data_IF_985316719308
#
_entry.id   IF_985316719308
#
_cell.length_a   1.000
_cell.length_b   1.000
_cell.length_c   1.000
_cell.angle_alpha   90.00
_cell.angle_beta   90.00
_cell.angle_gamma   90.00
#
_symmetry.space_group_name_H-M   'P 1'
#
loop_
_entity.id
_entity.type
_entity.pdbx_description
1 polymer ?
#
# COMPACT_ATOMS: atom_id res chain seq x y z
N UNK A 1 4.48 -17.71 -8.67
CA UNK A 1 4.16 -16.53 -8.88
C UNK A 1 4.82 -16.14 -9.98
N UNK A 2 4.60 -15.46 -11.33
CA UNK A 2 5.49 -14.71 -12.06
C UNK A 2 5.80 -12.83 -11.41
N UNK A 3 6.64 -12.55 -11.17
CA UNK A 3 7.35 -11.18 -10.53
C UNK A 3 7.24 -10.40 -11.81
N UNK A 4 6.89 -10.24 -12.73
CA UNK A 4 6.47 -8.70 -13.62
C UNK A 4 5.22 -8.65 -13.71
N UNK A 5 4.06 -10.09 -13.58
CA UNK A 5 2.88 -9.71 -13.04
C UNK A 5 2.47 -9.38 -11.87
N UNK A 6 2.87 -9.93 -10.86
CA UNK A 6 2.58 -9.31 -9.71
C UNK A 6 3.12 -7.84 -9.74
N UNK A 7 4.37 -7.31 -9.25
CA UNK A 7 4.58 -6.01 -9.44
C UNK A 7 3.45 -5.25 -10.63
N UNK A 8 3.46 -5.87 -11.55
CA UNK A 8 2.22 -4.50 -12.43
C UNK A 8 1.14 -4.49 -12.02
N UNK A 9 0.51 -5.80 -11.55
CA UNK A 9 -0.86 -5.47 -10.01
C UNK A 9 -0.59 -4.68 -9.17
N UNK A 10 0.44 -4.44 -8.51
CA UNK A 10 0.81 -4.05 -7.69
C UNK A 10 1.19 -1.92 -8.10
N UNK A 11 1.87 -2.41 -9.14
CA UNK A 11 1.95 -0.67 -9.89
C UNK A 11 0.43 -0.17 -9.94
N UNK A 12 -0.58 -1.03 -10.85
CA UNK A 12 -1.98 -0.50 -11.63
C UNK A 12 -2.58 -0.27 -9.92
N UNK A 13 -2.60 -1.07 -8.94
CA UNK A 13 -3.22 -0.01 -7.66
C UNK A 13 -2.63 1.12 -7.31
N UNK A 14 -1.87 0.96 -7.05
CA UNK A 14 -0.49 2.92 -7.02
C UNK A 14 -1.53 3.84 -7.90
N UNK A 15 -1.09 3.72 -9.00
CA UNK A 15 -1.43 4.51 -10.29
C UNK A 15 -2.89 4.58 -9.85
N UNK A 16 -3.61 3.73 -9.69
CA UNK A 16 -5.36 4.04 -9.43
C UNK A 16 -5.48 4.96 -8.72
N UNK A 17 -4.71 5.03 -7.48
CA UNK A 17 -4.87 5.27 -6.15
C UNK A 17 -4.02 6.74 -6.60
N UNK A 18 -2.81 7.14 -7.05
CA UNK A 18 -2.30 8.27 -7.52
C UNK A 18 -3.26 9.42 -8.66
N UNK A 19 -3.63 8.47 -9.59
CA UNK A 19 -5.02 9.18 -10.70
C UNK A 19 -6.28 9.97 -9.72
N UNK A 20 -6.50 8.91 -8.95
CA UNK A 20 -7.70 9.62 -7.70
C UNK A 20 -7.60 10.71 -7.27
N UNK A 21 -6.27 10.86 -6.46
CA UNK A 21 -5.31 11.92 -5.78
C UNK A 21 -5.27 12.63 -6.60
N UNK A 22 -4.86 12.85 -7.87
CA UNK A 22 -4.75 14.00 -8.90
C UNK A 22 -6.19 14.31 -9.28
N UNK A 23 -7.46 13.82 -9.52
CA UNK A 23 -8.60 14.58 -9.64
C UNK A 23 -9.06 15.14 -8.57
N UNK A 24 -8.66 14.77 -7.19
CA UNK A 24 -9.06 15.31 -5.85
C UNK A 24 -7.76 16.86 -5.75
N UNK A 25 -7.00 16.72 -6.18
CA UNK A 25 -6.03 17.76 -5.49
C UNK A 25 -5.50 17.66 -4.59
N UNK A 26 -4.57 18.31 -4.01
CA UNK A 26 -3.72 18.28 -2.86
C UNK A 26 -4.80 18.52 -1.29
N UNK A 27 -5.93 19.50 -1.34
CA UNK A 27 -6.50 19.57 -0.80
C UNK A 27 -7.31 18.46 -0.05
N UNK A 28 -8.43 18.44 -1.42
CA UNK A 28 -9.16 17.09 -1.28
C UNK A 28 -8.81 15.53 -0.71
N UNK A 29 -7.60 15.35 -1.48
CA UNK A 29 -6.70 13.95 -1.00
C UNK A 29 -6.36 14.58 0.66
N UNK A 30 -6.19 15.03 1.54
CA UNK A 30 -5.82 15.23 2.65
C UNK A 30 -7.23 15.27 3.43
N UNK A 31 -8.86 15.16 3.19
CA UNK A 31 -9.66 15.41 3.48
C UNK A 31 -10.05 14.07 3.89
N UNK A 32 -10.32 14.03 4.99
CA UNK A 32 -11.14 12.56 5.91
C UNK A 32 -12.48 12.78 5.54
N UNK A 33 -13.29 11.59 5.43
CA UNK A 33 -15.09 11.54 5.56
C UNK A 33 -15.15 11.62 6.75
N UNK A 34 -16.68 12.27 7.52
CA UNK A 34 -17.07 11.69 8.38
C UNK A 34 -17.49 9.89 8.24
N UNK A 35 -17.72 9.45 9.33
CA UNK A 35 -17.77 9.47 10.85
C UNK A 35 -15.56 10.22 11.05
N UNK A 36 -16.03 10.52 12.45
CA UNK A 36 -14.56 10.71 12.94
C UNK A 36 -13.62 9.72 12.98
N UNK A 37 -12.50 9.70 12.52
CA UNK A 37 -11.45 8.32 12.82
C UNK A 37 -11.18 7.90 11.77
N UNK A 38 -11.75 8.65 10.36
CA UNK A 38 -11.58 8.02 9.20
C UNK A 38 -10.31 8.27 8.23
N UNK A 39 -10.00 7.63 7.66
CA UNK A 39 -8.15 8.05 6.72
C UNK A 39 -8.58 9.19 5.69
N UNK A 40 -8.08 10.44 4.94
CA UNK A 40 -7.70 10.99 4.14
C UNK A 40 -7.49 9.98 2.83
N UNK A 41 -7.86 10.03 1.82
CA UNK A 41 -7.31 9.39 0.41
C UNK A 41 -5.46 9.22 0.42
N UNK A 42 -5.29 10.19 0.99
CA UNK A 42 -3.55 10.39 0.87
C UNK A 42 -2.76 9.63 1.79
N UNK A 43 -3.66 9.72 2.97
CA UNK A 43 -3.33 8.48 3.96
C UNK A 43 -3.21 7.61 3.74
N UNK A 44 -4.15 6.55 3.21
CA UNK A 44 -4.51 5.82 2.85
C UNK A 44 -3.38 5.13 1.23
N UNK A 45 -3.34 5.76 0.82
CA UNK A 45 -2.13 5.92 -0.44
C UNK A 45 -1.12 5.68 0.47
N UNK A 46 -0.38 6.21 1.16
CA UNK A 46 0.79 6.72 1.82
C UNK A 46 0.70 5.03 2.71
N UNK A 47 -0.22 4.84 3.80
CA UNK A 47 0.12 3.35 4.51
C UNK A 47 0.22 2.07 2.99
N UNK A 48 -0.34 2.01 1.77
CA UNK A 48 0.05 1.22 0.59
C UNK A 48 1.96 1.26 1.04
N UNK A 49 2.08 2.16 0.55
CA UNK A 49 3.68 2.54 0.92
C UNK A 49 4.29 1.08 1.68
N UNK A 50 4.43 2.00 2.90
CA UNK A 50 4.68 1.34 4.14
C UNK A 50 4.16 -0.32 4.06
N UNK A 51 3.17 -0.76 3.72
CA UNK A 51 2.71 -2.21 3.85
C UNK A 51 3.68 -2.98 2.80
N UNK A 52 3.84 -2.23 1.06
CA UNK A 52 4.30 -3.05 0.78
C UNK A 52 6.02 -3.39 1.04
N UNK A 53 6.64 -1.92 1.19
CA UNK A 53 8.03 -1.93 1.91
C UNK A 53 8.72 -2.65 2.94
N UNK A 54 7.38 -3.13 3.98
CA UNK A 54 7.78 -3.53 5.34
C UNK A 54 7.16 -5.26 4.90
N UNK A 55 6.09 -5.49 4.21
CA UNK A 55 6.09 -7.06 4.17
C UNK A 55 6.88 -7.32 2.48
N UNK A 56 7.62 -6.99 1.71
CA UNK A 56 8.22 -7.16 0.33
C UNK A 56 9.88 -6.93 1.20
N UNK A 57 10.35 -5.94 1.74
CA UNK A 57 11.56 -5.59 2.08
C UNK A 57 11.98 -6.63 3.44
N UNK A 58 10.84 -6.37 4.33
CA UNK A 58 11.18 -7.04 5.81
C UNK A 58 11.31 -8.15 5.78
N UNK A 59 9.54 -8.22 5.48
CA UNK A 59 9.33 -10.21 5.95
C UNK A 59 9.94 -11.06 5.04
N UNK A 60 9.85 -10.73 3.80
CA UNK A 60 10.36 -11.53 2.69
C UNK A 60 12.00 -11.37 2.46
N UNK A 61 12.36 -10.42 2.06
CA UNK A 61 13.53 -10.01 1.74
C UNK A 61 15.23 -9.83 3.00
N UNK A 62 14.37 -9.45 4.31
CA UNK A 62 15.28 -9.38 5.43
C UNK A 62 16.07 -8.13 5.48
N UNK A 63 15.76 -6.78 4.58
CA UNK A 63 16.09 -6.04 4.40
C UNK A 63 15.26 -5.17 6.19
N UNK A 64 16.17 -4.01 6.35
CA UNK A 64 16.30 -3.28 7.46
C UNK A 64 15.00 -2.19 7.11
N UNK A 65 14.02 -1.90 7.52
CA UNK A 65 13.01 -0.91 7.40
C UNK A 65 12.39 -0.16 8.16
N UNK A 66 12.82 0.95 8.15
CA UNK A 66 12.19 2.11 9.32
C UNK A 66 10.61 2.21 9.49
N UNK A 67 9.72 1.76 9.76
CA UNK A 67 8.30 1.57 9.60
C UNK A 67 7.98 2.57 10.95
N UNK A 68 7.09 3.71 11.25
CA UNK A 68 6.25 4.16 11.52
C UNK A 68 5.39 3.75 11.03
N UNK A 69 4.26 2.81 11.53
CA UNK A 69 2.57 2.62 11.17
C UNK A 69 1.42 3.19 11.49
N UNK A 70 2.18 3.85 12.80
CA UNK A 70 1.00 4.92 13.51
C UNK A 70 0.49 6.52 12.66
N UNK A 71 2.14 6.94 11.89
CA UNK A 71 2.04 7.92 11.59
C UNK A 71 1.75 7.60 9.74
N UNK A 72 1.78 6.71 9.56
CA UNK A 72 0.82 6.57 8.05
C UNK A 72 -0.63 6.79 8.23
N UNK A 73 -1.40 6.74 9.30
CA UNK A 73 -2.74 6.95 9.50
C UNK A 73 -3.10 8.08 9.37
N UNK A 74 -2.32 9.21 9.80
CA UNK A 74 -2.18 10.47 9.76
C UNK A 74 -1.50 10.94 8.93
N UNK A 75 -0.99 10.45 8.18
CA UNK A 75 -0.30 10.91 6.80
C UNK A 75 -0.90 12.55 5.92
N UNK A 76 0.11 13.32 5.79
CA UNK A 76 0.35 14.62 4.83
C UNK A 76 1.01 14.95 4.13
N UNK A 77 0.32 15.21 2.57
CA UNK A 77 1.29 15.77 2.14
C UNK A 77 0.57 15.93 0.27
N UNK A 78 1.75 15.66 -0.54
CA UNK A 78 1.23 15.91 -2.13
C UNK A 78 1.02 14.72 -2.96
N UNK A 79 0.26 14.80 -3.94
CA UNK A 79 0.29 13.94 -4.72
C UNK A 79 1.58 13.65 -5.40
N UNK A 80 2.51 14.62 -5.65
CA UNK A 80 4.13 14.52 -6.03
C UNK A 80 4.94 14.12 -5.15
N UNK A 81 4.66 13.89 -3.80
CA UNK A 81 5.07 13.21 -2.79
C UNK A 81 4.85 11.73 -2.17
N UNK A 82 3.68 11.83 -2.71
CA UNK A 82 3.11 9.58 -2.88
C UNK A 82 4.13 9.67 -4.15
N UNK A 83 4.08 10.42 -5.18
CA UNK A 83 4.84 9.55 -6.58
C UNK A 83 6.55 9.48 -6.31
N UNK A 84 6.47 9.94 -5.75
CA UNK A 84 8.24 10.56 -5.14
C UNK A 84 8.44 9.23 -4.29
N UNK A 85 7.44 8.73 -3.31
CA UNK A 85 8.01 7.65 -2.51
C UNK A 85 7.25 5.86 -3.58
N UNK A 86 6.70 6.47 -4.31
CA UNK A 86 6.28 4.99 -4.89
C UNK A 86 7.23 5.07 -5.78
N UNK A 87 7.48 5.06 -7.09
CA UNK A 87 8.68 5.68 -8.32
C UNK A 87 9.80 4.45 -7.60
N UNK A 88 10.78 5.08 -6.44
CA UNK A 88 12.15 4.26 -5.93
C UNK A 88 11.34 3.03 -5.86
N UNK A 89 10.48 2.98 -4.91
CA UNK A 89 9.85 1.48 -4.28
C UNK A 89 9.76 0.47 -5.08
N UNK A 90 9.04 0.25 -6.52
CA UNK A 90 9.24 -0.37 -7.36
C UNK A 90 10.48 -0.39 -7.61
N UNK A 91 11.82 -0.19 -7.59
CA UNK A 91 13.33 -0.41 -7.79
C UNK A 91 13.31 -1.47 -6.95
N UNK A 92 13.09 -1.36 -5.24
CA UNK A 92 13.76 -1.97 -4.14
C UNK A 92 12.21 -3.21 -4.25
N UNK A 93 11.25 -3.45 -4.42
CA UNK A 93 10.74 -4.63 -4.58
C UNK A 93 11.05 -5.55 -5.22
N UNK A 94 11.18 -5.28 -6.58
CA UNK A 94 12.24 -5.75 -7.59
C UNK A 94 13.35 -6.42 -7.16
N UNK A 95 13.80 -5.88 -6.96
CA UNK A 95 15.89 -6.53 -5.83
C UNK A 95 15.41 -7.39 -4.93
N UNK A 96 14.65 -7.44 -3.96
CA UNK A 96 13.71 -7.80 -2.69
C UNK A 96 13.47 -9.07 -3.27
N UNK A 97 12.30 -8.92 -3.63
CA UNK A 97 12.12 -10.43 -4.82
C UNK A 97 12.63 -11.39 -5.83
N UNK A 98 13.89 -10.47 -6.40
CA UNK A 98 14.69 -11.15 -7.25
C UNK A 98 15.60 -12.42 -6.54
N UNK A 99 14.53 -13.60 -7.46
CA UNK A 99 15.40 -14.89 -6.65
C UNK A 99 14.92 -15.60 -5.57
N UNK A 100 13.47 -15.18 -5.24
CA UNK A 100 12.76 -15.32 -4.16
C UNK A 100 12.06 -16.71 -4.22
N UNK A 101 12.08 -17.90 -4.06
CA UNK A 101 11.29 -19.08 -3.61
C UNK A 101 9.99 -18.91 -3.30
N UNK A 102 9.06 -18.50 -3.99
CA UNK A 102 7.58 -18.62 -3.68
C UNK A 102 6.66 -19.41 -2.60
N UNK A 103 7.61 -20.28 -2.68
CA UNK A 103 7.01 -22.01 -1.90
C UNK A 103 7.70 -21.49 -0.52
N UNK A 104 8.96 -20.57 -0.58
CA UNK A 104 9.56 -20.57 0.64
C UNK A 104 9.09 -20.37 1.91
N UNK A 105 9.39 -20.48 3.03
CA UNK A 105 8.81 -19.38 4.29
C UNK A 105 9.49 -18.02 4.50
N UNK A 106 8.87 -16.71 4.64
CA UNK A 106 9.07 -15.57 4.31
C UNK A 106 10.39 -15.89 5.56
N UNK A 107 11.79 -14.67 5.90
CA UNK A 107 12.55 -14.55 6.23
C UNK A 107 12.11 -14.04 7.92
N UNK A 108 11.49 -13.41 7.61
CA UNK A 108 10.88 -12.72 9.00
C UNK A 108 9.80 -13.35 9.18
N UNK A 109 9.49 -13.48 11.21
CA UNK A 109 7.97 -14.12 11.20
C UNK A 109 6.89 -12.25 10.81
N UNK A 110 5.64 -12.48 10.04
CA UNK A 110 4.87 -11.45 10.25
C UNK A 110 4.53 -10.99 11.59
N UNK A 111 3.99 -9.43 11.30
CA UNK A 111 3.54 -9.03 12.98
C UNK A 111 2.50 -9.78 13.82
N UNK A 112 2.75 -10.00 15.08
CA UNK A 112 1.80 -10.37 16.05
C UNK A 112 0.33 -9.97 15.54
N UNK A 113 -0.03 -9.30 15.34
CA UNK A 113 -1.35 -8.30 14.98
C UNK A 113 -1.86 -8.70 13.56
N UNK A 114 -1.26 -9.80 12.62
CA UNK A 114 -1.59 -10.12 11.37
C UNK A 114 -1.96 -11.31 11.73
N UNK A 115 -3.71 -11.00 10.86
CA UNK A 115 -4.69 -12.48 11.20
C UNK A 115 -4.19 -12.85 10.05
N UNK A 116 -3.08 -13.69 10.00
CA UNK A 116 -3.44 -14.95 8.64
C UNK A 116 -3.71 -16.01 8.76
N UNK A 117 -3.65 -17.01 8.39
CA UNK A 117 -4.26 -18.55 8.25
C UNK A 117 -3.81 -19.29 8.86
N UNK A 118 -4.69 -19.97 9.69
CA UNK A 118 -4.16 -21.22 10.05
C UNK A 118 -3.15 -22.18 9.88
N UNK A 119 -1.89 -21.73 9.24
CA UNK A 119 -0.89 -22.37 8.79
C UNK A 119 -0.04 -21.62 8.40
N UNK A 120 1.66 -22.04 8.47
CA UNK A 120 2.65 -21.09 7.68
C UNK A 120 2.29 -20.43 6.57
N UNK A 121 2.56 -19.13 6.64
CA UNK A 121 2.89 -18.19 5.34
C UNK A 121 4.13 -19.11 4.52
N UNK A 122 3.65 -18.69 3.22
CA UNK A 122 4.84 -18.93 2.08
C UNK A 122 5.13 -17.78 2.09
N UNK A 123 6.21 -16.63 1.17
CA UNK A 123 6.45 -15.72 0.28
C UNK A 123 5.50 -15.69 -0.51
N UNK A 124 5.21 -16.49 -1.80
CA UNK A 124 3.18 -16.40 -2.16
C UNK A 124 2.53 -15.70 -1.61
N UNK A 125 2.00 -16.28 -0.30
CA UNK A 125 1.23 -15.90 0.70
C UNK A 125 1.58 -14.26 0.85
N UNK A 126 2.88 -14.08 1.73
CA UNK A 126 2.66 -12.66 1.76
C UNK A 126 2.61 -11.73 0.60
N UNK A 127 3.17 -12.11 -0.46
CA UNK A 127 2.72 -11.55 -1.99
C UNK A 127 1.49 -11.05 -2.05
N UNK A 128 0.71 -12.25 -2.47
CA UNK A 128 -0.93 -12.38 -2.04
C UNK A 128 -1.59 -11.12 -0.72
N UNK A 129 -0.85 -11.42 0.13
CA UNK A 129 -1.21 -10.60 1.24
C UNK A 129 -1.37 -8.76 0.92
N UNK A 130 0.14 -8.91 0.42
CA UNK A 130 0.01 -7.25 0.19
C UNK A 130 -0.68 -6.79 -1.14
N UNK A 131 -1.27 -7.57 -2.19
CA UNK A 131 -1.87 -7.32 -3.18
C UNK A 131 -3.45 -7.40 -2.88
N UNK A 132 -3.90 -8.18 -1.98
CA UNK A 132 -5.21 -8.00 -1.08
C UNK A 132 -5.15 -6.73 -0.69
N UNK A 133 -3.81 -6.15 -0.07
CA UNK A 133 -4.15 -5.06 1.03
C UNK A 133 -4.22 -3.50 -0.05
N UNK A 134 -3.54 -3.52 -1.19
CA UNK A 134 -3.07 -2.57 -2.59
C UNK A 134 -4.62 -2.53 -2.72
N UNK A 135 -5.16 -3.59 -3.50
CA UNK A 135 -6.74 -3.76 -3.68
C UNK A 135 -7.50 -3.34 -3.01
N UNK A 136 -7.82 -3.76 -2.21
CA UNK A 136 -8.79 -3.50 -0.64
C UNK A 136 -8.53 -1.97 -0.79
N UNK A 137 -7.46 -0.94 -0.72
CA UNK A 137 -7.27 0.66 -0.08
C UNK A 137 -7.44 1.18 -1.18
N UNK A 138 -7.32 0.93 -2.83
CA UNK A 138 -7.68 1.37 -3.89
C UNK A 138 -8.77 1.48 -3.95
N UNK A 139 -9.30 0.74 -3.89
CA UNK A 139 -10.96 1.03 -3.81
C UNK A 139 -11.79 1.67 -2.77
N UNK A 140 -11.15 2.01 -1.44
CA UNK A 140 -11.30 2.59 -0.79
C UNK A 140 -11.15 4.24 -0.86
N UNK A 141 -10.38 4.25 -1.49
CA UNK A 141 -9.67 5.85 -2.42
C UNK A 141 -10.63 6.19 -3.42
N UNK A 142 -10.59 4.83 -4.59
CA UNK A 142 -11.40 5.57 -5.32
C UNK A 142 -12.80 6.01 -4.79
N UNK A 143 -13.65 5.53 -4.16
CA UNK A 143 -15.28 5.65 -3.19
C UNK A 143 -15.03 6.94 -2.82
N UNK A 144 -13.77 7.15 -1.67
CA UNK A 144 -13.80 8.58 -1.11
C UNK A 144 -13.63 9.63 -2.16
N UNK A 145 -12.77 9.58 -2.76
CA UNK A 145 -12.32 10.25 -4.15
C UNK A 145 -14.00 10.89 -4.68
N UNK A 146 -14.86 9.38 -4.95
CA UNK A 146 -16.24 10.01 -5.21
C UNK A 146 -16.96 10.94 -5.00
N UNK A 147 -17.42 10.37 -3.21
CA UNK A 147 -17.79 11.49 -2.21
C UNK A 147 -17.24 12.81 -2.39
N UNK A 148 -15.96 12.80 -2.23
CA UNK A 148 -15.69 14.52 -2.05
C UNK A 148 -15.83 15.28 -3.20
N UNK A 149 -16.09 14.94 -4.72
CA UNK A 149 -15.88 15.22 -5.72
C UNK A 149 -17.76 15.62 -5.97
N UNK A 150 -18.43 14.72 -5.27
CA UNK A 150 -19.96 15.22 -5.84
C UNK A 150 -20.66 15.34 -4.40
N UNK A 151 -20.08 15.11 -3.04
CA UNK A 151 -20.76 15.03 -1.82
C UNK A 151 -20.44 17.03 -1.54
N UNK A 152 -19.78 17.62 -2.22
CA UNK A 152 -19.58 19.01 -2.04
C UNK A 152 -20.40 20.03 -2.43
N UNK A 153 -21.54 19.10 -3.67
CA UNK A 153 -22.57 20.20 -4.23
C UNK A 153 -24.11 19.14 -3.49
N UNK A 154 -23.67 20.25 -1.92
CA UNK A 154 -24.99 20.34 -1.19
C UNK A 154 -25.12 21.81 -0.02
#
# INVERSE_FOLDING_TARGET
>A
MELNEYLYFLRRAFDGMISALEELGDELANTALPPTGANSPFAIAYHCTGVADYWIGHVIADRSVDRDRASEFTAVGTVTDLKSAVDPLFGRLRDDLCGVDPQAAPRNVPPVSFEGPDRPLTCAGVQLHVLEELAQHHGQVQITRDVLLNGTAR
#
